data_IF_991901764607
#
_entry.id   IF_991901764607
#
_cell.length_a   1.000
_cell.length_b   1.000
_cell.length_c   1.000
_cell.angle_alpha   90.00
_cell.angle_beta   90.00
_cell.angle_gamma   90.00
#
_symmetry.space_group_name_H-M   'P 1'
#
loop_
_entity.id
_entity.type
_entity.pdbx_description
1 polymer ?
#
# COMPACT_ATOMS: atom_id res chain seq x y z
N UNK A 1 28.38 3.70 11.60
CA UNK A 1 28.27 3.65 10.25
C UNK A 1 28.20 2.30 9.71
N UNK A 2 27.80 1.08 10.00
CA UNK A 2 27.59 -0.38 9.55
C UNK A 2 26.39 -0.61 8.78
N UNK A 3 24.94 -0.06 8.99
CA UNK A 3 23.51 -0.31 8.01
C UNK A 3 23.62 0.53 6.91
N UNK A 4 24.86 1.29 6.74
CA UNK A 4 24.90 2.33 5.25
C UNK A 4 24.57 1.67 4.03
N UNK A 5 25.40 0.58 3.92
CA UNK A 5 25.85 -0.62 2.58
C UNK A 5 25.25 -1.86 2.59
N UNK A 6 23.82 -2.07 3.78
CA UNK A 6 23.08 -3.59 3.68
C UNK A 6 21.86 -2.97 2.67
N UNK A 7 21.84 -3.44 1.00
CA UNK A 7 20.81 -3.50 0.36
C UNK A 7 19.90 -4.31 1.07
N UNK A 8 18.66 -3.68 1.29
CA UNK A 8 17.66 -4.27 2.12
C UNK A 8 17.26 -5.25 0.91
N UNK A 9 16.80 -6.62 1.71
CA UNK A 9 16.61 -7.78 1.37
C UNK A 9 15.27 -7.73 0.20
N UNK A 10 14.93 -7.23 -0.81
CA UNK A 10 14.37 -7.63 -1.64
C UNK A 10 13.01 -8.34 -0.57
N UNK A 11 13.61 -10.01 -0.08
CA UNK A 11 12.75 -10.15 0.46
C UNK A 11 11.98 -9.75 1.99
N UNK A 12 12.31 -9.38 2.27
CA UNK A 12 11.99 -8.31 3.42
C UNK A 12 10.68 -7.42 2.91
N UNK A 13 11.10 -6.48 1.45
CA UNK A 13 9.87 -5.97 0.79
C UNK A 13 8.93 -6.34 0.56
N UNK A 14 9.12 -7.42 -0.11
CA UNK A 14 8.04 -8.45 -0.71
C UNK A 14 6.96 -9.26 0.52
N UNK A 15 8.07 -9.56 1.66
CA UNK A 15 6.83 -10.01 2.73
C UNK A 15 5.92 -8.45 3.23
N UNK A 16 6.68 -7.47 3.45
CA UNK A 16 6.21 -6.35 4.15
C UNK A 16 4.83 -6.17 2.94
N UNK A 17 5.10 -5.89 1.49
CA UNK A 17 4.14 -5.95 0.78
C UNK A 17 3.04 -7.22 0.66
N UNK A 18 3.37 -8.17 0.65
CA UNK A 18 1.77 -9.09 1.33
C UNK A 18 1.26 -9.06 2.46
N UNK A 19 1.69 -8.56 3.58
CA UNK A 19 1.15 -8.62 4.57
C UNK A 19 0.25 -7.20 4.72
N UNK A 20 0.46 -6.13 4.06
CA UNK A 20 -0.14 -4.70 3.97
C UNK A 20 -1.42 -5.27 2.73
N UNK A 21 -0.96 -5.96 1.81
CA UNK A 21 -2.27 -6.28 0.66
C UNK A 21 -3.55 -7.13 1.47
N UNK A 22 -2.68 -8.05 2.23
CA UNK A 22 -4.10 -8.77 3.59
C UNK A 22 -4.47 -7.95 4.57
N UNK A 23 -4.45 -6.73 4.96
CA UNK A 23 -4.48 -6.65 5.70
C UNK A 23 -5.78 -5.08 4.95
N UNK A 24 -5.01 -4.56 3.47
CA UNK A 24 -5.85 -3.51 3.19
C UNK A 24 -7.20 -4.10 2.49
N UNK A 25 -7.10 -5.64 2.45
CA UNK A 25 -8.01 -6.21 1.47
C UNK A 25 -9.07 -6.69 2.99
N UNK A 26 -8.52 -6.51 3.80
CA UNK A 26 -9.27 -6.96 5.00
C UNK A 26 -10.68 -5.83 5.20
N UNK A 27 -12.24 -5.88 4.96
CA UNK A 27 -13.41 -5.17 4.95
C UNK A 27 -13.18 -4.64 7.14
N UNK A 28 -12.61 -5.79 7.51
CA UNK A 28 -12.97 -6.16 9.20
C UNK A 28 -11.96 -5.27 10.03
N UNK A 29 -10.62 -5.11 9.01
CA UNK A 29 -9.42 -3.96 9.82
C UNK A 29 -9.75 -2.85 10.32
N UNK A 30 -9.55 -1.93 11.19
CA UNK A 30 -9.73 -0.62 11.26
C UNK A 30 -8.81 -0.06 10.34
N UNK A 31 -10.19 0.98 10.01
CA UNK A 31 -9.60 2.10 8.61
C UNK A 31 -8.05 3.14 8.53
N UNK A 32 -7.79 2.69 10.24
CA UNK A 32 -6.52 3.48 10.26
C UNK A 32 -4.94 2.32 9.81
N UNK A 33 -5.26 1.48 9.85
CA UNK A 33 -4.01 -0.18 9.60
C UNK A 33 -4.65 -0.33 8.20
N UNK A 34 -5.70 -0.06 7.49
CA UNK A 34 -6.02 0.00 6.08
C UNK A 34 -5.28 0.89 5.62
N UNK A 35 -5.43 2.55 6.02
CA UNK A 35 -4.96 3.47 5.76
C UNK A 35 -3.46 3.84 5.59
N UNK A 36 -2.56 3.20 6.84
CA UNK A 36 -1.29 2.46 6.70
C UNK A 36 -0.72 1.98 5.74
N UNK A 37 -1.91 0.82 5.45
CA UNK A 37 -1.43 -0.17 4.71
C UNK A 37 -1.24 0.04 3.20
N UNK A 38 -1.97 1.04 3.23
CA UNK A 38 -2.23 1.82 1.92
C UNK A 38 -0.72 2.49 1.44
N UNK A 39 -0.70 3.12 2.35
CA UNK A 39 0.64 4.05 2.29
C UNK A 39 1.86 3.53 1.88
N UNK A 40 2.02 2.32 2.76
CA UNK A 40 3.46 1.34 2.87
C UNK A 40 3.34 0.67 1.39
N UNK A 41 2.58 0.26 0.92
CA UNK A 41 2.24 -0.35 -0.62
C UNK A 41 2.92 1.12 -1.46
N UNK A 42 1.64 1.97 -1.38
CA UNK A 42 2.40 2.86 -2.11
C UNK A 42 3.41 3.64 -2.23
N UNK A 43 4.57 3.42 -0.93
CA UNK A 43 6.14 3.43 -0.41
C UNK A 43 7.17 2.26 -1.48
N UNK A 44 6.31 1.05 -1.41
CA UNK A 44 7.28 0.03 -2.02
C UNK A 44 7.06 -0.16 -3.52
N UNK A 45 5.97 0.68 -3.91
CA UNK A 45 5.33 0.82 -5.57
C UNK A 45 6.65 1.28 -6.29
N UNK A 46 7.02 2.33 -5.35
CA UNK A 46 8.49 3.33 -6.02
C UNK A 46 9.81 2.52 -6.41
N UNK A 47 9.33 1.53 -5.64
CA UNK A 47 10.61 0.32 -5.69
C UNK A 47 10.32 -0.75 -6.53
N UNK A 48 9.17 -0.99 -6.36
CA UNK A 48 8.83 -2.44 -7.33
C UNK A 48 7.63 -2.03 -8.32
N UNK A 49 7.55 -1.12 -9.34
CA UNK A 49 6.61 -0.93 -10.31
C UNK A 49 5.48 -1.61 -10.63
N UNK A 50 5.44 -2.68 -10.44
CA UNK A 50 4.21 -4.39 -10.15
C UNK A 50 3.37 -3.56 -9.44
N UNK A 51 3.78 -3.66 -8.20
CA UNK A 51 2.85 -3.25 -7.12
C UNK A 51 1.96 -2.24 -7.30
N UNK A 52 2.32 -1.20 -8.40
CA UNK A 52 1.40 0.01 -8.41
C UNK A 52 0.01 -0.47 -9.00
N UNK A 53 0.19 -1.58 -10.00
CA UNK A 53 -1.10 -1.74 -10.81
C UNK A 53 -2.11 -2.72 -9.94
N UNK A 54 -1.85 -3.69 -9.00
CA UNK A 54 -2.58 -4.46 -7.96
C UNK A 54 -3.37 -3.43 -6.93
N UNK A 55 -1.81 -2.33 -6.30
CA UNK A 55 -2.26 -1.67 -5.61
C UNK A 55 -3.66 -0.71 -5.95
N UNK A 56 -3.60 -0.29 -7.25
CA UNK A 56 -4.47 0.73 -7.72
C UNK A 56 -5.85 -0.30 -7.65
N UNK A 57 -5.81 -1.49 -8.82
CA UNK A 57 -7.08 -1.83 -8.35
C UNK A 57 -7.72 -2.36 -7.39
N UNK A 58 -7.19 -3.08 -6.56
CA UNK A 58 -7.87 -2.71 -4.80
C UNK A 58 -8.38 -1.48 -4.15
N UNK A 59 -7.51 -0.78 -4.70
CA UNK A 59 -7.86 0.51 -3.71
C UNK A 59 -9.48 1.09 -4.71
N UNK A 60 -9.98 1.09 -6.32
CA UNK A 60 -10.61 1.53 -6.76
C UNK A 60 -11.74 0.10 -6.35
N UNK A 61 -11.54 -1.08 -6.25
CA UNK A 61 -12.81 -2.08 -5.99
C UNK A 61 -13.36 -1.59 -5.14
N UNK A 62 -12.60 -1.27 -3.64
CA UNK A 62 -13.04 -0.85 -2.30
C UNK A 62 -14.04 0.52 -2.31
N UNK A 63 -13.12 1.30 -3.32
CA UNK A 63 -13.81 3.07 -3.18
C UNK A 63 -15.06 3.05 -3.18
N UNK A 64 -16.07 2.58 -3.34
CA UNK A 64 -17.58 2.57 -3.51
C UNK A 64 -17.76 2.54 -1.80
N UNK A 65 -17.23 1.38 -1.48
CA UNK A 65 -17.95 1.12 -0.31
C UNK A 65 -17.18 1.70 1.16
N UNK A 66 -15.73 2.24 0.73
CA UNK A 66 -14.93 2.79 1.87
C UNK A 66 -15.82 3.67 2.59
N UNK A 67 -15.50 3.99 4.08
CA UNK A 67 -15.73 5.19 4.56
C UNK A 67 -14.87 6.20 4.22
N UNK A 68 -15.29 7.50 4.75
CA UNK A 68 -14.79 8.68 4.52
C UNK A 68 -12.90 8.67 4.78
N UNK A 69 -12.67 8.03 5.50
CA UNK A 69 -10.96 8.41 6.10
C UNK A 69 -10.34 7.61 4.64
N UNK A 70 -11.04 6.35 4.45
CA UNK A 70 -10.60 5.53 3.66
C UNK A 70 -10.10 5.83 1.96
N UNK A 71 -11.63 6.54 1.45
CA UNK A 71 -11.85 6.87 0.22
C UNK A 71 -11.00 8.34 0.46
N UNK A 72 -10.61 9.32 1.32
CA UNK A 72 -9.54 10.06 1.51
C UNK A 72 -8.25 9.98 1.69
N UNK A 73 -8.03 8.64 1.74
CA UNK A 73 -6.77 8.39 1.64
C UNK A 73 -6.20 7.38 -0.19
N UNK A 74 -7.29 6.42 0.24
CA UNK A 74 -7.32 6.45 -1.39
C UNK A 74 -6.95 7.09 -2.58
N UNK A 75 -7.52 8.80 -2.93
CA UNK A 75 -7.64 9.48 -3.96
C UNK A 75 -6.08 10.13 -4.01
N UNK A 76 -5.60 10.03 -2.47
CA UNK A 76 -4.19 10.66 -2.33
C UNK A 76 -3.43 9.74 -2.90
N UNK A 77 -3.32 8.23 -2.51
CA UNK A 77 -2.28 7.00 -3.17
C UNK A 77 -2.77 7.32 -4.52
N UNK A 78 -3.90 6.75 -5.29
CA UNK A 78 -4.10 6.71 -6.38
C UNK A 78 -3.26 8.18 -7.20
N UNK A 79 -3.33 9.06 -6.86
CA UNK A 79 -2.45 10.55 -7.75
C UNK A 79 -1.64 10.46 -7.44
N UNK A 80 -0.75 9.43 -6.24
CA UNK A 80 0.43 9.34 -6.39
C UNK A 80 1.33 8.92 -7.16
N UNK A 81 0.28 7.65 -7.33
CA UNK A 81 0.76 5.81 -8.32
C UNK A 81 0.40 6.15 -9.20
N UNK A 82 -0.52 7.60 -9.84
CA UNK A 82 -0.92 7.75 -11.56
C UNK A 82 0.11 8.28 -12.01
N UNK A 83 1.09 9.22 -11.60
CA UNK A 83 1.98 9.90 -11.60
C UNK A 83 3.37 9.22 -12.11
#
# INVERSE_FOLDING_TARGET
RILQNIEIPKSLLGMAATICFELLADINEPVAIRCFSMTVLANISEKEPDIKNELRLLIEEQLPFGTAGFKSRARKVLKSISS
#
